data_IF_741039267961
#
_entry.id   IF_741039267961
#
_cell.length_a   1.000
_cell.length_b   1.000
_cell.length_c   1.000
_cell.angle_alpha   90.00
_cell.angle_beta   90.00
_cell.angle_gamma   90.00
#
_symmetry.space_group_name_H-M   'P 1'
#
loop_
_entity.id
_entity.type
_entity.pdbx_description
1 polymer ?
#
# COMPACT_ATOMS: atom_id res chain seq x y z
N UNK A 1 7.88 -6.89 16.14
CA UNK A 1 8.08 -5.68 15.95
C UNK A 1 6.82 -5.05 15.10
N UNK A 2 6.42 -4.27 15.23
CA UNK A 2 5.52 -3.41 13.60
C UNK A 2 6.08 -3.32 12.47
N UNK A 3 4.76 -3.48 11.32
CA UNK A 3 5.84 -3.17 10.12
C UNK A 3 6.30 -1.33 9.83
N UNK A 4 7.54 -1.70 9.40
CA UNK A 4 8.39 -0.20 9.43
C UNK A 4 8.80 -0.28 10.41
N UNK A 5 8.70 -0.49 11.61
CA UNK A 5 9.66 -0.44 12.73
C UNK A 5 10.88 -0.48 12.91
N UNK A 6 11.19 1.15 12.80
CA UNK A 6 12.65 1.32 12.78
C UNK A 6 13.57 0.75 13.79
N UNK A 7 14.43 -0.05 14.30
CA UNK A 7 15.13 -0.98 15.25
C UNK A 7 16.57 -0.78 15.36
N UNK A 8 17.23 -0.95 16.05
CA UNK A 8 19.09 -1.56 16.38
C UNK A 8 18.65 -2.31 17.35
N UNK A 9 19.92 -3.38 17.16
CA UNK A 9 20.10 -4.55 18.09
C UNK A 9 21.55 -4.29 18.33
N UNK A 10 21.65 -4.86 19.44
CA UNK A 10 23.01 -4.56 20.39
C UNK A 10 23.05 -5.46 21.04
N UNK A 11 24.63 -6.84 20.98
CA UNK A 11 24.87 -7.55 21.39
C UNK A 11 26.06 -7.87 22.27
N UNK A 12 25.67 -7.33 23.41
CA UNK A 12 27.05 -7.16 24.57
C UNK A 12 27.36 -8.58 25.05
N UNK A 13 27.07 -9.30 24.82
CA UNK A 13 27.75 -10.82 24.97
C UNK A 13 27.01 -11.58 24.02
N UNK A 14 27.87 -13.16 24.23
CA UNK A 14 27.59 -13.72 23.07
C UNK A 14 26.63 -14.32 23.24
N UNK A 15 25.55 -14.39 22.13
CA UNK A 15 24.04 -14.89 22.15
C UNK A 15 23.91 -15.45 20.90
N UNK A 16 22.64 -16.29 20.69
CA UNK A 16 22.05 -16.84 20.08
C UNK A 16 19.87 -16.46 20.22
N UNK A 17 20.16 -15.77 19.20
CA UNK A 17 19.06 -15.03 18.67
C UNK A 17 17.84 -15.88 17.76
N UNK A 18 16.99 -16.05 17.66
CA UNK A 18 15.53 -16.55 17.12
C UNK A 18 15.18 -15.57 16.90
N UNK A 19 14.44 -15.67 15.08
CA UNK A 19 13.35 -14.78 14.77
C UNK A 19 13.00 -14.64 13.68
N UNK A 20 11.32 -14.35 13.19
CA UNK A 20 10.89 -14.79 12.23
C UNK A 20 9.79 -13.55 12.39
N UNK A 21 9.22 -13.39 11.33
CA UNK A 21 9.31 -12.16 10.07
C UNK A 21 7.10 -13.36 10.13
N UNK A 22 6.04 -12.30 10.42
CA UNK A 22 4.81 -12.89 9.64
C UNK A 22 3.57 -11.64 9.28
N UNK A 23 3.04 -11.91 8.32
CA UNK A 23 2.12 -11.00 7.97
C UNK A 23 0.61 -11.00 9.02
N UNK A 24 0.18 -9.70 10.15
CA UNK A 24 -1.17 -9.62 10.39
C UNK A 24 -1.85 -9.04 10.47
N UNK A 25 -3.06 -9.73 9.84
CA UNK A 25 -3.97 -9.19 9.05
C UNK A 25 -4.61 -7.21 9.92
N UNK A 26 -4.45 -7.58 10.83
CA UNK A 26 -5.04 -6.26 11.45
C UNK A 26 -4.06 -4.78 11.52
N UNK A 27 -2.49 -5.63 10.74
CA UNK A 27 -1.65 -4.70 10.93
C UNK A 27 -1.65 -4.27 8.85
N UNK A 28 -2.35 -4.37 7.95
CA UNK A 28 -2.01 -4.32 6.60
C UNK A 28 -1.73 -3.27 6.13
N UNK A 29 -1.89 -2.25 6.70
CA UNK A 29 -2.12 -0.96 6.52
C UNK A 29 -0.85 -0.40 6.56
N UNK A 30 -0.26 -0.89 7.80
CA UNK A 30 1.11 -0.72 7.95
C UNK A 30 1.73 -1.41 7.05
N UNK A 31 1.79 -2.45 6.69
CA UNK A 31 2.42 -3.35 5.76
C UNK A 31 2.77 -2.68 4.75
N UNK A 32 1.34 -2.28 4.02
CA UNK A 32 1.52 -1.40 2.63
C UNK A 32 2.16 -0.16 2.51
N UNK A 33 2.22 0.53 3.44
CA UNK A 33 3.00 1.73 3.89
C UNK A 33 4.55 1.43 3.69
N UNK A 34 5.12 0.31 4.30
CA UNK A 34 6.21 -0.30 4.64
C UNK A 34 6.69 -0.66 3.63
N UNK A 35 5.61 -1.41 2.82
CA UNK A 35 6.38 -2.15 1.35
C UNK A 35 6.42 -0.79 0.22
N UNK A 36 5.57 -0.29 0.56
CA UNK A 36 5.64 0.95 -0.58
C UNK A 36 7.01 2.08 -0.26
N UNK A 37 7.37 2.19 1.23
CA UNK A 37 8.60 3.17 1.75
C UNK A 37 9.84 2.18 1.61
N UNK A 38 9.56 0.83 1.96
CA UNK A 38 10.98 -0.02 1.46
C UNK A 38 11.10 -0.10 -0.02
N UNK A 39 10.07 0.13 -1.04
CA UNK A 39 10.13 0.15 -2.58
C UNK A 39 10.80 1.35 -2.64
N UNK A 40 10.56 2.48 -2.43
CA UNK A 40 11.13 4.04 -3.07
C UNK A 40 12.56 3.85 -1.82
N UNK A 41 12.91 3.74 -1.44
CA UNK A 41 14.17 3.48 -0.65
C UNK A 41 14.93 2.67 -0.22
N UNK A 42 14.94 1.51 -0.92
CA UNK A 42 15.61 0.29 -1.52
C UNK A 42 16.72 0.46 -1.14
N UNK A 43 17.84 1.82 -1.67
CA UNK A 43 18.73 1.63 -1.35
C UNK A 43 19.50 1.78 0.38
N UNK A 44 18.38 2.08 1.11
CA UNK A 44 18.97 2.85 2.57
C UNK A 44 18.23 2.11 3.55
N UNK A 45 17.66 0.81 3.04
CA UNK A 45 16.60 0.29 4.19
C UNK A 45 17.19 -1.58 3.93
N UNK A 46 17.97 -1.90 4.86
CA UNK A 46 18.12 -3.63 4.91
C UNK A 46 17.38 -4.59 4.98
N UNK A 47 17.17 -5.63 4.83
CA UNK A 47 16.39 -6.19 5.26
C UNK A 47 14.38 -6.28 4.30
N UNK A 48 14.87 -5.62 3.38
CA UNK A 48 13.72 -4.78 2.61
C UNK A 48 13.22 -6.14 1.22
N UNK A 49 13.75 -7.20 1.02
CA UNK A 49 13.36 -8.18 0.21
C UNK A 49 13.91 -9.85 0.75
N UNK A 50 12.09 -9.97 0.53
CA UNK A 50 12.05 -11.46 0.82
C UNK A 50 10.69 -11.68 -0.13
N UNK A 51 11.40 -12.23 -1.50
CA UNK A 51 10.50 -12.87 -2.39
C UNK A 51 9.63 -14.01 -1.89
N UNK A 52 9.95 -15.05 -0.94
CA UNK A 52 9.38 -15.69 -0.47
C UNK A 52 7.53 -15.53 -0.11
N UNK A 53 7.88 -14.57 0.85
CA UNK A 53 7.79 -13.99 1.75
C UNK A 53 5.96 -13.54 0.92
N UNK A 54 6.04 -13.10 -0.61
CA UNK A 54 4.94 -12.35 -1.56
C UNK A 54 3.91 -13.49 -1.57
N UNK A 55 4.74 -14.59 -1.78
CA UNK A 55 3.70 -16.04 -1.73
C UNK A 55 2.81 -15.76 -0.63
N UNK A 56 2.97 -15.84 0.80
CA UNK A 56 1.76 -15.33 1.77
C UNK A 56 0.63 -14.23 1.86
N UNK A 57 1.09 -13.50 0.97
CA UNK A 57 0.13 -12.06 0.95
C UNK A 57 -0.66 -12.77 -0.24
N UNK A 58 -0.24 -13.43 -1.39
CA UNK A 58 -1.07 -13.84 -2.31
C UNK A 58 -2.01 -15.20 -1.48
N UNK A 59 -1.69 -15.95 -0.95
CA UNK A 59 -2.14 -17.17 -0.57
C UNK A 59 -3.40 -16.05 0.83
N UNK A 60 -2.82 -14.85 1.81
CA UNK A 60 -3.96 -14.51 2.17
C UNK A 60 -4.81 -14.28 1.49
N UNK A 61 -4.75 -13.34 0.39
CA UNK A 61 -6.02 -12.91 -0.65
C UNK A 61 -6.92 -14.12 -1.24
N UNK A 62 -5.91 -15.10 -1.53
CA UNK A 62 -6.74 -16.39 -1.79
C UNK A 62 -7.48 -16.92 -0.28
N UNK A 63 -7.03 -16.45 0.43
CA UNK A 63 -8.14 -17.12 1.87
C UNK A 63 -9.14 -16.09 1.71
N UNK A 64 -9.09 -14.96 1.87
CA UNK A 64 -10.13 -13.68 1.56
C UNK A 64 -11.63 -14.08 0.70
N UNK A 65 -10.88 -14.42 -0.71
CA UNK A 65 -11.48 -14.82 -1.62
C UNK A 65 -12.88 -16.02 -1.60
N UNK A 66 -11.91 -16.71 -1.01
CA UNK A 66 -12.37 -18.45 -1.06
C UNK A 66 -13.43 -18.09 0.20
N UNK A 67 -13.33 -17.37 1.10
CA UNK A 67 -14.29 -16.93 2.37
C UNK A 67 -15.64 -15.96 2.13
N UNK A 68 -14.81 -14.70 2.06
CA UNK A 68 -15.52 -13.95 1.91
C UNK A 68 -16.76 -14.08 0.02
N UNK A 69 -16.38 -15.13 -0.50
CA UNK A 69 -17.20 -15.00 -1.96
C UNK A 69 -17.60 -16.68 -2.56
N UNK A 70 -16.38 -17.39 -2.00
CA UNK A 70 -16.90 -18.83 -2.00
C UNK A 70 -17.98 -19.40 -0.90
N UNK A 71 -17.93 -18.50 0.41
CA UNK A 71 -17.96 -19.57 1.41
C UNK A 71 -17.64 -20.30 1.48
N UNK A 72 -16.49 -21.10 1.34
CA UNK A 72 -15.98 -22.50 1.39
C UNK A 72 -14.86 -22.89 2.64
N UNK A 73 -15.84 -22.31 3.70
CA UNK A 73 -14.41 -22.68 4.97
C UNK A 73 -15.67 -22.94 6.45
N UNK A 74 -15.20 -23.75 7.10
CA UNK A 74 -15.29 -24.57 8.42
C UNK A 74 -15.70 -23.41 8.85
N UNK A 75 -16.30 -23.30 10.28
CA UNK A 75 -16.82 -22.60 11.35
C UNK A 75 -15.33 -21.96 12.26
N UNK A 76 -14.40 -22.92 12.15
CA UNK A 76 -13.24 -22.06 12.71
C UNK A 76 -12.56 -21.15 12.03
N UNK A 77 -12.23 -21.41 10.57
CA UNK A 77 -11.42 -20.36 9.51
C UNK A 77 -12.25 -19.25 10.08
N UNK A 78 -13.68 -19.36 10.03
CA UNK A 78 -14.61 -17.72 10.16
C UNK A 78 -13.66 -16.69 11.04
N UNK A 79 -13.01 -17.13 12.32
CA UNK A 79 -12.56 -15.88 13.16
C UNK A 79 -10.67 -15.08 12.24
N UNK A 80 -10.60 -15.85 11.33
CA UNK A 80 -9.59 -15.59 10.33
C UNK A 80 -9.71 -14.34 9.35
N UNK A 81 -11.02 -14.51 8.63
CA UNK A 81 -11.58 -13.48 7.92
C UNK A 81 -11.74 -11.59 8.65
N UNK A 82 -11.62 -11.24 7.16
CA UNK A 82 -12.10 -9.60 7.53
C UNK A 82 -13.63 -9.67 8.45
N UNK A 83 -13.97 -8.75 9.48
CA UNK A 83 -15.05 -9.28 10.28
C UNK A 83 -16.36 -8.19 9.46
N UNK A 84 -16.10 -7.67 8.39
CA UNK A 84 -16.75 -6.49 7.79
C UNK A 84 -18.59 -6.67 8.11
N UNK A 85 -19.09 -7.71 8.64
CA UNK A 85 -20.56 -7.48 8.97
C UNK A 85 -20.49 -8.58 10.26
N UNK A 86 -20.05 -8.59 11.21
CA UNK A 86 -20.34 -9.40 12.72
C UNK A 86 -20.60 -9.05 13.38
N UNK A 87 -20.28 -7.81 13.60
CA UNK A 87 -20.70 -7.35 14.71
C UNK A 87 -22.48 -6.66 15.12
N UNK A 88 -23.03 -7.40 16.33
CA UNK A 88 -24.18 -7.31 16.29
C UNK A 88 -24.48 -6.12 16.87
N UNK A 89 -23.37 -5.16 16.42
CA UNK A 89 -23.95 -3.65 15.97
C UNK A 89 -24.08 -2.67 14.92
N UNK A 90 -24.82 -2.50 14.24
CA UNK A 90 -24.71 -2.19 12.79
C UNK A 90 -23.90 -1.07 11.88
N UNK A 91 -22.72 -0.79 12.62
CA UNK A 91 -20.76 -0.53 12.95
C UNK A 91 -20.28 -1.31 12.44
N UNK A 92 -19.90 -1.03 10.82
CA UNK A 92 -18.82 -1.75 10.17
C UNK A 92 -17.19 -0.84 10.78
N UNK A 93 -16.14 -1.81 11.15
CA UNK A 93 -15.21 -1.53 11.56
C UNK A 93 -14.08 -0.97 10.26
N UNK A 94 -14.24 0.50 10.24
CA UNK A 94 -12.98 0.80 9.23
C UNK A 94 -12.05 0.67 9.13
N UNK A 95 -11.50 -0.09 9.68
CA UNK A 95 -9.93 -0.35 10.04
C UNK A 95 -9.82 -1.83 9.29
N UNK A 96 -10.97 -2.50 9.84
CA UNK A 96 -10.88 -4.03 8.65
C UNK A 96 -11.32 -3.40 7.14
N UNK A 97 -12.31 -2.97 7.41
CA UNK A 97 -12.24 -2.27 5.59
C UNK A 97 -11.00 -2.07 5.26
N UNK A 98 -10.28 -1.19 5.46
CA UNK A 98 -8.87 -0.35 5.13
C UNK A 98 -7.92 -1.47 5.23
N UNK A 99 -7.92 -2.58 6.12
CA UNK A 99 -6.89 -3.49 6.33
C UNK A 99 -7.08 -4.74 4.79
N UNK A 100 -8.62 -4.80 4.60
CA UNK A 100 -8.97 -5.63 3.65
C UNK A 100 -8.26 -5.06 2.29
N UNK A 101 -8.42 -3.48 2.09
CA UNK A 101 -8.19 -2.71 0.55
C UNK A 101 -6.97 -2.81 0.87
N UNK A 102 -5.72 -2.52 1.79
CA UNK A 102 -4.62 -2.68 2.07
C UNK A 102 -4.04 -4.00 1.46
N UNK A 103 -4.37 -5.24 1.89
CA UNK A 103 -4.59 -6.50 1.38
C UNK A 103 -4.67 -6.42 -0.14
N UNK A 104 -5.59 -6.38 -0.39
CA UNK A 104 -5.56 -5.91 -1.97
C UNK A 104 -4.73 -4.75 -3.15
N UNK A 105 -4.70 -4.29 -2.40
CA UNK A 105 -3.79 -3.20 -3.26
C UNK A 105 -2.47 -3.38 -2.75
N UNK A 106 -1.91 -4.36 -2.27
CA UNK A 106 -0.47 -4.79 -1.55
C UNK A 106 -0.69 -5.78 -3.17
N UNK A 107 -1.65 -6.94 -3.49
CA UNK A 107 -1.55 -8.06 -4.43
C UNK A 107 -1.98 -7.32 -5.66
N UNK A 108 -2.95 -6.30 -5.85
CA UNK A 108 -3.03 -5.68 -7.10
C UNK A 108 -1.76 -4.96 -7.62
N UNK A 109 -1.32 -4.20 -6.68
CA UNK A 109 0.72 -3.35 -6.82
C UNK A 109 1.23 -4.29 -7.17
N UNK A 110 1.36 -5.45 -6.76
CA UNK A 110 2.62 -6.82 -6.30
C UNK A 110 3.69 -6.30 -7.96
N UNK A 111 3.60 -6.27 -8.68
CA UNK A 111 4.68 -6.21 -10.04
C UNK A 111 4.88 -4.30 -9.56
N UNK A 112 3.81 -4.01 -9.54
CA UNK A 112 4.16 -1.72 -9.35
C UNK A 112 5.84 -2.18 -8.13
N UNK A 113 5.36 -2.32 -6.99
CA UNK A 113 6.01 -3.10 -5.79
C UNK A 113 7.17 -3.61 -6.08
N UNK A 114 7.88 -4.33 -6.95
CA UNK A 114 8.38 -5.17 -6.83
C UNK A 114 9.92 -4.96 -8.19
N UNK A 115 11.36 -4.31 -7.82
CA UNK A 115 12.10 -4.08 -8.02
C UNK A 115 12.51 -4.70 -9.30
N UNK A 116 12.36 -5.88 -9.75
CA UNK A 116 12.22 -6.68 -10.32
C UNK A 116 11.61 -6.56 -11.67
N UNK A 117 10.09 -5.65 -11.46
CA UNK A 117 9.48 -5.54 -12.65
C UNK A 117 10.32 -4.54 -13.55
N UNK A 118 11.07 -3.49 -13.43
CA UNK A 118 11.78 -2.92 -13.76
C UNK A 118 13.51 -3.32 -14.14
N UNK A 119 14.05 -4.35 -13.78
CA UNK A 119 15.46 -4.89 -13.98
C UNK A 119 15.45 -6.54 -14.89
N UNK A 120 15.68 -6.07 -16.40
CA UNK A 120 16.12 -7.17 -17.11
C UNK A 120 16.67 -8.45 -16.63
N UNK A 121 16.28 -9.29 -16.95
CA UNK A 121 16.27 -10.91 -16.94
C UNK A 121 17.68 -10.93 -16.33
N UNK A 122 18.25 -11.35 -14.59
CA UNK A 122 19.29 -11.85 -14.68
C UNK A 122 20.04 -11.01 -14.42
N UNK A 123 19.66 -9.42 -14.56
CA UNK A 123 20.81 -8.58 -14.21
C UNK A 123 21.10 -8.18 -12.47
N UNK A 124 22.10 -7.78 -11.89
CA UNK A 124 22.18 -7.60 -10.24
C UNK A 124 21.52 -6.46 -10.03
N UNK A 125 20.76 -6.52 -9.33
CA UNK A 125 19.92 -5.51 -8.55
C UNK A 125 20.68 -4.02 -8.74
N UNK A 126 20.00 -2.96 -8.54
CA UNK A 126 20.77 -1.72 -8.94
C UNK A 126 21.39 -1.73 -10.02
N UNK A 127 21.87 -2.28 -11.37
CA UNK A 127 22.27 -1.76 -12.50
C UNK A 127 21.50 -1.61 -13.52
N UNK A 128 22.05 -0.15 -14.31
CA UNK A 128 21.31 0.60 -15.27
C UNK A 128 21.12 -0.33 -16.08
N UNK A 129 19.75 -0.86 -16.83
CA UNK A 129 19.48 -1.78 -18.35
C UNK A 129 20.11 -0.52 -19.20
N UNK A 130 21.01 -1.34 -19.97
CA UNK A 130 21.67 -0.51 -21.33
C UNK A 130 20.02 -0.53 -22.09
N UNK A 131 20.17 0.20 -22.89
CA UNK A 131 19.02 0.86 -24.24
C UNK A 131 18.21 -0.33 -24.70
N UNK A 132 19.10 -1.20 -25.32
CA UNK A 132 18.61 -2.35 -25.80
C UNK A 132 18.07 -3.43 -25.46
N UNK A 133 18.40 -3.33 -23.98
CA UNK A 133 17.57 -4.27 -22.93
C UNK A 133 16.72 -3.61 -23.01
N UNK A 134 16.23 -2.14 -22.31
CA UNK A 134 14.92 -1.60 -22.06
C UNK A 134 13.67 -1.94 -23.64
N UNK A 135 14.28 -1.96 -24.50
CA UNK A 135 13.61 -1.81 -26.01
C UNK A 135 12.95 -3.60 -26.00
N UNK A 136 13.93 -4.19 -25.05
CA UNK A 136 13.77 -5.76 -25.01
C UNK A 136 13.07 -6.11 -23.97
N UNK A 137 12.56 -5.46 -22.79
CA UNK A 137 11.96 -5.47 -22.24
C UNK A 137 10.50 -4.88 -22.15
N UNK A 138 10.62 -3.98 -23.26
CA UNK A 138 9.33 -3.35 -23.39
C UNK A 138 8.41 -3.97 -24.73
N UNK A 139 9.20 -4.50 -25.63
CA UNK A 139 8.76 -5.15 -26.64
C UNK A 139 8.02 -6.32 -26.48
N UNK A 140 9.03 -7.29 -25.03
CA UNK A 140 8.28 -8.57 -25.02
C UNK A 140 7.78 -8.44 -23.64
N UNK A 141 7.47 -7.80 -23.00
CA UNK A 141 7.28 -7.85 -21.42
C UNK A 141 8.05 -8.59 -20.56
N UNK A 142 9.36 -8.79 -21.33
CA UNK A 142 10.38 -9.56 -20.16
C UNK A 142 10.84 -8.74 -18.95
N UNK A 143 11.00 -9.32 -17.85
CA UNK A 143 11.72 -8.79 -16.62
C UNK A 143 12.16 -10.08 -15.34
N UNK A 144 12.93 -9.96 -14.25
CA UNK A 144 13.38 -10.90 -13.66
C UNK A 144 12.48 -11.41 -12.93
N UNK A 145 11.05 -11.25 -13.06
CA UNK A 145 9.87 -11.58 -12.15
C UNK A 145 9.79 -13.11 -13.49
N UNK A 146 10.06 -14.67 -12.80
CA UNK A 146 9.95 -15.53 -13.32
C UNK A 146 8.14 -15.91 -13.77
N UNK A 147 8.13 -16.41 -14.93
CA UNK A 147 7.28 -16.69 -15.41
C UNK A 147 5.92 -17.59 -14.40
N UNK A 148 6.33 -18.30 -13.36
CA UNK A 148 5.29 -19.25 -12.31
C UNK A 148 4.93 -18.07 -11.44
N UNK A 149 5.51 -17.07 -11.60
CA UNK A 149 5.41 -16.10 -10.07
C UNK A 149 4.49 -15.19 -10.99
N UNK A 150 4.74 -14.76 -12.13
CA UNK A 150 3.65 -13.73 -12.91
C UNK A 150 2.22 -14.37 -12.91
N UNK A 151 2.46 -15.94 -12.91
CA UNK A 151 1.05 -16.26 -13.08
C UNK A 151 0.37 -16.27 -12.58
N UNK A 152 1.13 -16.71 -10.82
CA UNK A 152 0.24 -16.08 -9.62
C UNK A 152 0.09 -14.85 -9.18
N UNK A 153 0.88 -13.74 -9.89
CA UNK A 153 0.56 -12.80 -9.90
C UNK A 153 -0.69 -11.86 -10.47
N UNK A 154 -0.96 -12.73 -11.58
CA UNK A 154 -2.43 -12.90 -12.22
C UNK A 154 -3.21 -13.12 -11.89
N UNK A 155 -3.23 -14.19 -11.73
CA UNK A 155 -4.49 -15.28 -10.67
C UNK A 155 -4.64 -14.63 -9.59
N UNK A 156 -4.09 -14.24 -8.35
CA UNK A 156 -4.34 -13.44 -7.31
C UNK A 156 -4.91 -11.92 -7.20
N UNK A 157 -4.36 -11.28 -8.89
CA UNK A 157 -5.14 -9.86 -9.26
C UNK A 157 -6.59 -10.45 -9.73
N UNK A 158 -6.74 -11.26 -10.42
CA UNK A 158 -7.78 -12.08 -10.13
C UNK A 158 -9.14 -11.71 -9.27
N UNK A 159 -8.38 -12.48 -8.00
CA UNK A 159 -8.93 -12.45 -6.98
C UNK A 159 -9.57 -11.09 -6.33
N UNK A 160 -8.30 -10.45 -6.38
CA UNK A 160 -8.89 -8.84 -5.96
C UNK A 160 -9.84 -8.26 -6.78
N UNK A 161 -10.04 -8.69 -7.69
CA UNK A 161 -11.46 -7.80 -8.97
C UNK A 161 -12.53 -8.50 -8.56
N UNK A 162 -12.58 -9.92 -7.75
CA UNK A 162 -13.58 -10.33 -7.63
C UNK A 162 -14.19 -9.79 -6.19
N UNK A 163 -13.07 -9.46 -5.11
CA UNK A 163 -13.26 -9.14 -3.74
C UNK A 163 -13.82 -8.14 -3.94
N UNK A 164 -13.35 -6.76 -4.95
CA UNK A 164 -13.89 -5.53 -5.28
C UNK A 164 -15.14 -5.54 -5.62
N UNK A 165 -15.80 -6.29 -6.70
CA UNK A 165 -17.16 -6.65 -7.26
C UNK A 165 -17.62 -6.89 -6.06
N UNK A 166 -17.79 -8.13 -5.46
CA UNK A 166 -18.04 -8.63 -3.89
C UNK A 166 -18.49 -7.24 -3.06
N UNK A 167 -17.30 -6.27 -3.01
CA UNK A 167 -17.47 -5.45 -2.15
C UNK A 167 -18.70 -4.30 -2.34
N UNK A 168 -18.22 -3.84 -3.84
CA UNK A 168 -19.35 -3.12 -4.42
C UNK A 168 -20.84 -3.32 -4.14
N UNK A 169 -20.96 -4.42 -4.21
CA UNK A 169 -22.27 -5.59 -4.55
C UNK A 169 -23.08 -5.58 -2.98
N UNK A 170 -22.16 -5.32 -1.89
CA UNK A 170 -22.59 -5.37 -0.32
C UNK A 170 -22.43 -4.24 0.51
N UNK A 171 -21.65 -3.38 0.37
CA UNK A 171 -21.49 -1.94 0.84
C UNK A 171 -21.92 -1.04 0.28
N UNK A 172 -22.15 0.44 0.56
CA UNK A 172 -22.74 1.54 0.34
C UNK A 172 -21.87 2.13 1.05
N UNK A 173 -21.27 3.09 0.48
CA UNK A 173 -20.32 4.14 0.88
C UNK A 173 -20.46 5.27 0.94
N UNK A 174 -21.61 6.46 2.01
CA UNK A 174 -22.40 7.39 1.63
C UNK A 174 -21.41 8.93 2.48
N UNK A 175 -21.30 9.83 1.89
CA UNK A 175 -20.88 10.97 2.78
C UNK A 175 -22.20 11.82 3.12
N UNK A 176 -22.21 12.26 4.60
CA UNK A 176 -23.45 13.07 4.64
C UNK A 176 -23.25 14.31 3.14
N UNK A 177 -24.87 14.69 3.10
CA UNK A 177 -24.28 15.58 1.86
C UNK A 177 -23.89 15.44 0.46
N UNK A 178 -23.32 14.01 -0.14
CA UNK A 178 -23.39 13.42 -1.24
C UNK A 178 -24.64 12.55 -1.33
N UNK A 179 -24.84 13.19 -2.53
CA UNK A 179 -26.10 12.29 -3.17
C UNK A 179 -25.74 10.84 -3.81
N UNK A 180 -24.91 10.13 -4.14
CA UNK A 180 -24.22 9.52 -4.95
C UNK A 180 -23.27 8.78 -4.05
N UNK A 181 -23.35 7.27 -3.99
CA UNK A 181 -22.85 6.47 -3.28
C UNK A 181 -20.90 6.55 -3.66
N UNK A 182 -20.09 6.22 -3.19
CA UNK A 182 -18.82 6.01 -3.05
C UNK A 182 -17.96 5.14 -3.67
N UNK A 183 -17.86 4.29 -4.38
CA UNK A 183 -16.78 3.44 -5.05
C UNK A 183 -15.63 3.46 -3.92
N UNK A 184 -15.25 3.15 -2.88
CA UNK A 184 -14.45 3.28 -2.30
C UNK A 184 -13.23 2.19 -2.43
N UNK A 185 -13.25 0.76 -3.10
CA UNK A 185 -12.10 0.70 -3.49
C UNK A 185 -11.52 1.01 -4.92
N UNK A 186 -12.03 1.41 -5.82
CA UNK A 186 -11.28 2.25 -6.66
C UNK A 186 -10.59 3.67 -6.47
N UNK A 187 -11.13 4.12 -5.61
CA UNK A 187 -10.70 5.72 -5.06
C UNK A 187 -9.68 5.20 -3.95
N UNK A 188 -9.84 3.90 -3.55
CA UNK A 188 -8.44 3.93 -2.39
C UNK A 188 -7.32 3.06 -3.04
N UNK A 189 -7.68 2.65 -4.40
CA UNK A 189 -6.29 1.95 -5.52
C UNK A 189 -5.85 3.45 -6.19
N UNK A 190 -6.61 4.03 -6.30
CA UNK A 190 -6.42 5.67 -7.06
C UNK A 190 -5.31 6.53 -6.32
N UNK A 191 -5.53 6.58 -5.28
CA UNK A 191 -4.97 7.26 -4.40
C UNK A 191 -4.03 7.27 -3.67
N UNK A 192 -3.82 5.58 -3.30
CA UNK A 192 -2.30 4.67 -3.27
C UNK A 192 -1.30 4.68 -4.32
N UNK A 193 -2.15 4.77 -5.74
CA UNK A 193 -1.54 4.73 -7.26
C UNK A 193 -0.69 5.78 -7.03
N UNK A 194 -1.50 7.54 -6.75
CA UNK A 194 -0.68 8.65 -6.85
C UNK A 194 0.09 9.24 -5.25
N UNK A 195 -0.17 8.43 -4.50
CA UNK A 195 0.55 8.29 -3.44
C UNK A 195 2.15 7.88 -3.58
N UNK A 196 2.16 6.72 -4.27
CA UNK A 196 3.42 5.97 -4.93
C UNK A 196 4.26 7.03 -5.71
N UNK A 197 3.49 7.47 -6.86
CA UNK A 197 4.22 8.42 -7.89
C UNK A 197 4.98 9.45 -7.25
N UNK A 198 3.97 10.28 -6.73
CA UNK A 198 4.48 11.49 -5.80
C UNK A 198 5.46 11.17 -4.58
N UNK A 199 5.35 10.31 -4.19
CA UNK A 199 6.92 9.48 -3.36
C UNK A 199 7.72 9.61 -3.93
N UNK A 200 7.90 8.55 -4.71
CA UNK A 200 8.62 8.57 -5.71
C UNK A 200 9.51 9.85 -6.42
N UNK A 201 8.74 10.51 -6.98
CA UNK A 201 9.10 11.68 -7.80
C UNK A 201 9.62 12.52 -7.07
N UNK A 202 8.77 12.66 -5.26
CA UNK A 202 9.85 13.83 -4.06
C UNK A 202 11.20 12.77 -3.82
N UNK A 203 11.66 11.65 -3.84
CA UNK A 203 12.77 10.64 -3.53
C UNK A 203 13.57 11.71 -4.91
N UNK A 204 13.11 11.41 -5.75
CA UNK A 204 13.81 11.94 -7.24
C UNK A 204 14.52 13.16 -6.84
N UNK A 205 13.35 14.25 -6.56
CA UNK A 205 13.67 15.43 -6.52
C UNK A 205 15.08 15.94 -5.57
N UNK A 206 14.54 15.08 -4.30
CA UNK A 206 15.60 15.27 -3.26
C UNK A 206 16.99 14.40 -3.26
N UNK A 207 17.37 14.11 -4.87
CA UNK A 207 18.62 13.23 -4.90
C UNK A 207 18.65 12.28 -3.77
N UNK A 208 17.53 11.59 -3.09
CA UNK A 208 17.68 10.49 -2.31
C UNK A 208 17.83 8.83 -3.73
N UNK A 209 19.40 8.33 -3.33
CA UNK A 209 19.39 7.50 -4.00
C UNK A 209 18.46 6.36 -4.12
N UNK A 210 17.49 6.46 -5.04
CA UNK A 210 16.47 5.47 -4.93
C UNK A 210 17.54 3.76 -5.60
N UNK A 211 17.29 2.91 -5.14
CA UNK A 211 18.20 1.80 -5.36
C UNK A 211 18.16 0.68 -6.74
N UNK A 212 16.34 1.58 -7.05
CA UNK A 212 15.83 1.03 -7.99
C UNK A 212 16.25 1.81 -9.55
N UNK A 213 16.34 1.35 -10.52
CA UNK A 213 17.13 1.95 -11.92
C UNK A 213 15.88 2.48 -12.67
N UNK A 214 14.66 2.61 -12.09
CA UNK A 214 13.85 3.03 -12.80
C UNK A 214 13.44 4.29 -12.35
N UNK A 215 12.84 5.24 -13.19
CA UNK A 215 12.30 6.53 -13.05
C UNK A 215 10.92 6.54 -12.63
N UNK A 216 10.46 7.85 -12.95
CA UNK A 216 8.72 8.25 -12.35
C UNK A 216 8.15 7.68 -13.30
N UNK A 217 8.75 7.60 -14.53
CA UNK A 217 7.90 7.76 -15.83
C UNK A 217 7.60 6.38 -16.18
N UNK A 218 8.90 4.90 -15.92
CA UNK A 218 8.75 4.06 -15.65
C UNK A 218 7.47 3.14 -14.71
N UNK A 219 7.80 3.94 -13.43
CA UNK A 219 6.81 3.95 -12.54
C UNK A 219 5.50 4.26 -12.77
N UNK A 220 5.18 5.51 -13.16
CA UNK A 220 3.85 6.09 -13.71
C UNK A 220 3.11 4.93 -15.22
N UNK A 221 3.91 4.30 -15.89
CA UNK A 221 3.82 3.10 -17.12
C UNK A 221 2.92 1.61 -16.27
N UNK A 222 3.68 1.53 -15.40
CA UNK A 222 2.99 0.12 -14.52
C UNK A 222 2.10 0.39 -13.52
N UNK A 223 1.60 1.78 -13.09
CA UNK A 223 0.74 2.12 -12.30
C UNK A 223 -0.36 1.93 -13.50
N UNK A 224 0.07 2.58 -14.35
CA UNK A 224 -1.30 2.84 -15.30
C UNK A 224 -1.77 1.19 -15.90
N UNK A 225 -0.93 0.53 -16.17
CA UNK A 225 -1.21 -0.49 -16.51
C UNK A 225 -1.58 -1.94 -16.04
N UNK A 226 -1.40 -1.75 -14.40
CA UNK A 226 -1.42 -1.90 -13.20
C UNK A 226 -3.36 -1.73 -13.16
N UNK A 227 -3.48 -0.07 -13.16
CA UNK A 227 -5.19 0.30 -13.09
C UNK A 227 -6.28 -0.34 -14.25
N UNK A 228 -5.59 -0.22 -15.30
CA UNK A 228 -6.31 -0.44 -16.91
C UNK A 228 -6.95 -1.91 -16.39
N UNK A 229 -6.77 -2.71 -15.44
CA UNK A 229 -7.43 -4.02 -15.06
C UNK A 229 -9.02 -3.66 -13.90
N UNK A 230 -9.18 -3.02 -13.71
CA UNK A 230 -10.32 -2.42 -12.91
C UNK A 230 -11.25 -1.00 -13.41
N UNK A 231 -11.80 -1.41 -14.34
CA UNK A 231 -12.73 -0.21 -15.16
C UNK A 231 -12.91 0.80 -14.45
N UNK A 232 -13.32 0.61 -13.26
CA UNK A 232 -13.90 1.99 -12.50
C UNK A 232 -12.87 2.55 -11.87
N UNK A 233 -11.78 2.05 -11.61
CA UNK A 233 -10.22 2.85 -11.08
C UNK A 233 -9.66 3.09 -12.69
N UNK A 234 -9.51 2.81 -13.75
CA UNK A 234 -9.27 3.38 -14.49
C UNK A 234 -9.89 4.74 -14.95
N UNK A 235 -11.39 4.70 -15.64
CA UNK A 235 -11.80 5.82 -15.67
C UNK A 235 -11.72 6.90 -14.65
N UNK A 236 -11.97 6.40 -13.39
CA UNK A 236 -11.68 7.74 -12.21
C UNK A 236 -10.69 7.82 -12.29
N UNK A 237 -9.12 7.20 -13.21
CA UNK A 237 -7.91 8.06 -13.08
C UNK A 237 -7.87 8.79 -14.30
N UNK A 238 -8.28 8.35 -15.45
CA UNK A 238 -8.42 8.95 -16.93
C UNK A 238 -9.46 10.88 -16.43
N UNK A 239 -10.26 10.40 -15.52
CA UNK A 239 -11.63 11.68 -15.56
C UNK A 239 -10.76 12.86 -14.20
N UNK A 240 -9.75 12.36 -13.85
CA UNK A 240 -9.01 12.89 -12.86
C UNK A 240 -7.87 13.79 -13.84
N UNK A 241 -7.15 12.85 -14.33
CA UNK A 241 -5.66 13.01 -15.21
C UNK A 241 -5.97 14.42 -16.44
N UNK A 242 -7.22 14.68 -16.35
CA UNK A 242 -7.62 15.80 -18.05
C UNK A 242 -7.00 17.29 -17.26
N UNK A 243 -6.36 17.83 -16.48
CA UNK A 243 -5.56 18.40 -16.06
C UNK A 243 -4.28 18.01 -15.59
N UNK A 244 -3.24 18.41 -16.13
CA UNK A 244 -1.44 18.55 -16.08
C UNK A 244 -1.29 18.27 -14.62
N UNK A 245 -1.25 16.48 -14.39
CA UNK A 245 -1.22 16.45 -12.67
C UNK A 245 0.71 16.95 -12.62
N UNK A 246 1.41 16.76 -13.65
CA UNK A 246 2.92 17.11 -13.75
C UNK A 246 2.97 18.72 -14.16
N UNK A 247 2.37 19.45 -14.04
CA UNK A 247 2.59 21.05 -13.90
C UNK A 247 3.28 21.60 -12.15
N UNK A 248 4.44 21.87 -12.73
CA UNK A 248 5.24 22.25 -11.78
C UNK A 248 5.14 22.81 -10.57
N UNK A 249 3.88 23.89 -10.98
CA UNK A 249 3.27 24.77 -10.07
C UNK A 249 2.17 24.32 -9.12
N UNK A 250 1.89 22.86 -9.26
CA UNK A 250 0.95 22.26 -8.41
C UNK A 250 1.92 21.37 -7.61
N UNK A 251 3.26 20.77 -8.35
CA UNK A 251 3.45 20.38 -7.57
C UNK A 251 4.57 20.77 -6.04
N UNK A 252 5.04 22.63 -6.89
CA UNK A 252 5.77 22.89 -5.45
C UNK A 252 5.11 23.37 -4.35
N UNK A 253 3.65 22.96 -4.26
CA UNK A 253 3.21 23.55 -2.89
C UNK A 253 2.68 22.44 -2.28
N UNK A 254 3.12 21.16 -2.10
CA UNK A 254 3.53 20.06 -1.71
C UNK A 254 5.06 19.74 -1.13
N UNK A 255 5.47 20.69 -0.38
CA UNK A 255 6.31 20.64 0.23
C UNK A 255 6.47 19.79 1.55
N UNK A 256 6.75 18.61 0.95
CA UNK A 256 6.52 17.70 2.50
C UNK A 256 8.02 17.62 3.30
N UNK A 257 7.93 18.86 3.90
CA UNK A 257 9.09 18.88 4.81
C UNK A 257 9.35 17.60 6.00
N UNK A 258 9.99 17.11 5.27
CA UNK A 258 10.38 15.38 6.38
C UNK A 258 11.82 16.61 6.99
N UNK A 259 11.53 16.64 8.25
CA UNK A 259 12.15 17.35 9.49
C UNK A 259 12.35 15.67 10.01
N UNK A 260 13.63 15.47 9.13
CA UNK A 260 14.63 14.30 10.21
C UNK A 260 14.73 15.36 11.50
N UNK A 261 14.44 14.59 12.65
CA UNK A 261 15.53 15.95 13.64
C UNK A 261 16.95 15.08 14.00
N UNK A 262 17.03 16.29 13.78
CA UNK A 262 18.75 15.70 13.91
C UNK A 262 18.88 15.62 15.69
N UNK A 263 19.88 14.17 15.91
CA UNK A 263 20.18 14.06 17.87
C UNK A 263 20.76 15.18 18.03
N UNK A 264 20.41 16.25 19.19
CA UNK A 264 21.12 17.22 19.32
C UNK A 264 21.98 17.01 19.76
N UNK A 265 23.38 17.06 19.62
CA UNK A 265 24.38 17.24 20.49
C UNK A 265 25.02 18.28 21.36
N UNK A 266 24.65 17.99 22.78
CA UNK A 266 24.84 18.91 23.90
C UNK A 266 24.29 18.39 24.79
N UNK A 267 25.32 17.52 25.80
CA UNK A 267 26.31 18.32 26.83
C UNK A 267 25.53 18.39 28.03
N UNK A 268 26.16 17.76 29.50
CA UNK A 268 25.97 18.07 30.61
C UNK A 268 26.12 19.02 31.28
N UNK A 269 24.76 19.04 32.25
CA UNK A 269 25.23 20.23 33.04
C UNK A 269 23.70 20.38 33.94
N UNK A 270 23.89 20.09 35.44
CA UNK A 270 22.55 20.01 36.35
C UNK A 270 21.97 21.40 36.65
N UNK A 271 20.79 21.50 37.38
CA UNK A 271 20.24 22.57 37.94
C UNK A 271 19.39 23.23 37.18
N UNK A 272 18.22 23.53 37.62
CA UNK A 272 17.31 24.91 37.61
C UNK A 272 15.99 24.57 37.35
N UNK A 273 14.75 25.21 38.16
CA UNK A 273 13.55 25.33 38.09
C UNK A 273 12.92 25.60 37.13
N UNK A 274 12.13 25.42 36.50
CA UNK A 274 10.26 26.15 36.44
C UNK A 274 10.44 27.56 35.51
N UNK A 275 9.84 27.27 34.37
CA UNK A 275 8.71 28.65 33.87
C UNK A 275 9.26 28.81 32.33
N UNK A 276 7.91 28.05 31.31
CA UNK A 276 7.48 28.09 29.96
C UNK A 276 6.96 27.83 29.50
N UNK A 277 5.55 28.51 29.73
CA UNK A 277 4.51 29.01 28.57
C UNK A 277 4.29 27.91 27.59
N UNK A 278 2.91 27.53 27.65
CA UNK A 278 2.31 27.09 26.90
C UNK A 278 1.55 28.24 25.54
N UNK A 279 2.02 28.46 24.29
CA UNK A 279 2.08 29.60 23.02
C UNK A 279 1.25 28.29 22.42
N UNK A 280 0.18 29.42 22.17
CA UNK A 280 -0.92 28.50 21.31
C UNK A 280 -0.52 28.52 20.10
N UNK A 281 -0.83 27.07 19.30
CA UNK A 281 -0.79 26.81 17.99
C UNK A 281 -2.11 26.26 17.37
N UNK A 282 -3.07 27.52 17.16
CA UNK A 282 -4.41 27.79 16.20
C UNK A 282 -4.77 26.29 15.45
N UNK A 283 -5.65 25.19 16.12
CA UNK A 283 -6.54 24.54 15.41
C UNK A 283 -6.77 25.51 13.94
N UNK A 284 -6.09 24.71 12.83
CA UNK A 284 -6.69 24.73 11.69
C UNK A 284 -8.02 23.43 11.49
N UNK A 285 -8.77 23.79 11.04
CA UNK A 285 -10.17 22.43 11.41
C UNK A 285 -10.27 21.97 9.81
N UNK A 286 -9.46 21.54 9.59
CA UNK A 286 -9.85 20.26 8.16
C UNK A 286 -10.67 19.50 8.91
N UNK A 287 -11.87 20.00 8.12
CA UNK A 287 -13.55 19.08 8.68
C UNK A 287 -13.09 17.37 8.11
N UNK A 288 -12.81 16.44 8.86
CA UNK A 288 -12.84 14.71 8.85
C UNK A 288 -14.02 14.70 8.85
N UNK A 289 -14.98 14.94 7.35
CA UNK A 289 -16.70 14.44 6.89
C UNK A 289 -16.50 13.57 7.44
N UNK A 290 -17.92 12.96 8.56
CA UNK A 290 -17.84 11.67 9.01
C UNK A 290 -18.26 10.08 8.09
N UNK A 291 -17.58 9.76 7.84
CA UNK A 291 -17.95 8.58 6.86
C UNK A 291 -18.90 7.68 7.27
N UNK A 292 -19.85 7.43 6.87
CA UNK A 292 -20.49 6.00 6.81
C UNK A 292 -20.82 4.81 5.99
N UNK A 293 -20.19 3.73 6.56
CA UNK A 293 -20.36 2.25 5.72
C UNK A 293 -21.70 1.50 5.99
N UNK A 294 -22.63 1.34 5.17
CA UNK A 294 -23.74 0.76 5.42
C UNK A 294 -23.90 -0.73 4.63
N UNK A 295 -24.49 -1.52 5.08
CA UNK A 295 -24.93 -2.76 4.32
C UNK A 295 -25.79 -2.31 2.97
N UNK A 296 -25.79 -2.84 1.97
CA UNK A 296 -25.78 -2.52 0.67
C UNK A 296 -27.08 -3.99 0.60
N UNK A 297 -28.61 -3.53 0.79
CA UNK A 297 -29.45 -4.59 0.22
C UNK A 297 -29.84 -5.45 1.66
N UNK A 298 -31.08 -6.00 1.56
CA UNK A 298 -31.33 -7.09 2.36
C UNK A 298 -30.34 -8.53 2.34
N UNK A 299 -29.52 -8.95 3.47
CA UNK A 299 -28.63 -9.89 3.50
C UNK A 299 -29.91 -11.12 4.03
N UNK A 300 -30.27 -11.50 3.36
CA UNK A 300 -31.09 -12.97 3.73
C UNK A 300 -29.84 -13.49 4.02
N UNK A 301 -29.59 -14.03 5.19
CA UNK A 301 -28.98 -14.60 5.93
C UNK A 301 -29.79 -16.35 5.76
N UNK A 302 -29.07 -17.37 5.21
CA UNK A 302 -30.23 -18.28 5.26
C UNK A 302 -30.25 -18.96 7.06
N UNK A 303 -31.09 -18.90 7.87
CA UNK A 303 -31.04 -18.93 9.08
C UNK A 303 -31.44 -20.64 8.95
N UNK A 304 -29.98 -21.10 9.86
CA UNK A 304 -30.47 -22.60 10.20
C UNK A 304 -30.81 -23.70 9.51
#
# INVERSE_FOLDING_TARGET
>A
MRPGGLHCAYTPEDTICHGSHFYCPAALQATLASLVHGFIFHAYITNISHPETRVLLRRILHFYHRGLIQKAYMTTDQAHLPQLGHSLRHEIDIDEVLNLLSACAIVFFANVLDPRTYTPPGMEEGTIATEKQSQIMEAYDTNDITPDEREGICEARGAVRDIFSWFRQRFTISRPGLENSVDLPSRYLLHLARLILRYKYAAEINEVASAAAFDVGELERQVENTLMLDDSAWDLWLSTCHGAWLDKEMMNRVNVDVRLDEPSTAGASADGALNMETDDLTQEDGEVGDFSVHLGGRCDFPGK
#
